data_IF_801906063471
#
_entry.id   IF_801906063471
#
_cell.length_a   1.000
_cell.length_b   1.000
_cell.length_c   1.000
_cell.angle_alpha   90.00
_cell.angle_beta   90.00
_cell.angle_gamma   90.00
#
_symmetry.space_group_name_H-M   'P 1'
#
loop_
_entity.id
_entity.type
_entity.pdbx_description
1 polymer ?
2 non-polymer ?
3 water ?
#
# COMPACT_ATOMS: atom_id res chain seq x y z
N UNK A 1 -31.26 -17.20 3.17
CA UNK A 1 -30.78 -17.10 4.57
C UNK A 1 -30.12 -15.73 4.78
N UNK A 2 -28.85 -15.59 4.36
CA UNK A 2 -28.08 -14.35 4.39
C UNK A 2 -28.87 -13.10 4.84
N UNK A 3 -28.82 -12.76 6.15
CA UNK A 3 -29.32 -11.48 6.64
C UNK A 3 -28.41 -10.33 6.17
N UNK A 4 -29.03 -9.17 5.92
CA UNK A 4 -28.33 -7.99 5.46
C UNK A 4 -28.65 -6.84 6.40
N UNK A 5 -28.05 -6.81 7.60
CA UNK A 5 -28.20 -5.68 8.50
C UNK A 5 -27.78 -4.39 7.81
N UNK A 6 -28.53 -3.32 8.06
CA UNK A 6 -28.18 -2.00 7.56
C UNK A 6 -26.93 -1.49 8.27
N UNK A 7 -26.12 -0.70 7.56
CA UNK A 7 -25.06 0.02 8.22
C UNK A 7 -25.59 0.92 9.30
N UNK A 8 -24.96 0.86 10.48
CA UNK A 8 -25.31 1.76 11.56
C UNK A 8 -24.91 3.19 11.23
N UNK A 9 -25.42 4.11 12.03
CA UNK A 9 -25.02 5.50 11.86
C UNK A 9 -23.50 5.60 12.08
N UNK A 10 -23.00 4.88 13.08
CA UNK A 10 -21.57 4.88 13.40
C UNK A 10 -20.76 4.34 12.20
N UNK A 11 -21.25 3.26 11.59
CA UNK A 11 -20.53 2.66 10.47
C UNK A 11 -20.53 3.59 9.26
N UNK A 12 -21.63 4.29 9.01
CA UNK A 12 -21.68 5.29 7.95
C UNK A 12 -20.68 6.42 8.22
N UNK A 13 -20.50 6.77 9.49
CA UNK A 13 -19.58 7.84 9.89
C UNK A 13 -18.15 7.35 9.65
N UNK A 14 -17.87 6.08 9.99
CA UNK A 14 -16.53 5.54 9.76
C UNK A 14 -16.18 5.60 8.27
N UNK A 15 -17.10 5.17 7.41
CA UNK A 15 -16.87 5.21 5.98
C UNK A 15 -16.63 6.64 5.50
N UNK A 16 -17.49 7.58 5.94
CA UNK A 16 -17.31 8.96 5.53
C UNK A 16 -15.92 9.49 5.92
N UNK A 17 -15.47 9.18 7.14
CA UNK A 17 -14.19 9.64 7.63
C UNK A 17 -13.05 9.09 6.78
N UNK A 18 -13.11 7.77 6.52
CA UNK A 18 -12.05 7.15 5.74
C UNK A 18 -12.04 7.66 4.32
N UNK A 19 -13.19 7.88 3.70
CA UNK A 19 -13.18 8.43 2.36
C UNK A 19 -12.52 9.80 2.39
N UNK A 20 -12.94 10.67 3.32
CA UNK A 20 -12.39 12.02 3.41
C UNK A 20 -10.88 11.94 3.65
N UNK A 21 -10.46 11.03 4.53
CA UNK A 21 -9.04 10.85 4.80
C UNK A 21 -8.28 10.50 3.53
N UNK A 22 -8.79 9.54 2.77
CA UNK A 22 -8.14 9.18 1.53
C UNK A 22 -8.12 10.34 0.55
N UNK A 23 -9.22 11.11 0.45
CA UNK A 23 -9.27 12.17 -0.54
C UNK A 23 -8.28 13.28 -0.22
N UNK A 24 -7.95 13.39 1.06
CA UNK A 24 -7.02 14.40 1.54
C UNK A 24 -5.57 13.97 1.39
N UNK A 25 -5.33 12.67 1.29
CA UNK A 25 -3.99 12.12 1.30
C UNK A 25 -3.57 11.40 0.02
N UNK A 26 -4.47 11.30 -0.95
CA UNK A 26 -4.17 10.63 -2.21
C UNK A 26 -4.57 11.56 -3.36
N UNK A 27 -3.57 12.18 -3.99
CA UNK A 27 -3.83 13.11 -5.08
C UNK A 27 -3.92 12.32 -6.37
N UNK A 28 -5.10 12.18 -7.01
CA UNK A 28 -5.19 11.33 -8.19
C UNK A 28 -4.68 11.96 -9.48
N UNK A 29 -4.15 13.20 -9.39
CA UNK A 29 -3.48 13.86 -10.51
C UNK A 29 -1.95 13.74 -10.43
N UNK A 30 -1.39 13.26 -9.29
CA UNK A 30 0.04 12.99 -9.20
C UNK A 30 0.84 14.29 -9.39
N UNK A 31 0.25 15.42 -8.98
CA UNK A 31 0.78 16.73 -9.32
C UNK A 31 2.06 17.09 -8.57
N UNK A 32 2.39 16.38 -7.49
CA UNK A 32 3.60 16.63 -6.72
C UNK A 32 4.78 15.91 -7.33
N UNK A 33 4.56 14.97 -8.27
CA UNK A 33 5.62 14.02 -8.59
C UNK A 33 6.79 14.71 -9.31
N UNK A 34 6.55 15.90 -9.87
CA UNK A 34 7.62 16.64 -10.50
C UNK A 34 8.59 17.25 -9.49
N UNK A 35 8.32 17.13 -8.18
CA UNK A 35 9.18 17.62 -7.13
C UNK A 35 10.19 16.56 -6.72
N UNK A 36 9.95 15.31 -7.10
CA UNK A 36 10.87 14.24 -6.71
C UNK A 36 12.15 14.36 -7.54
N UNK A 37 13.24 13.73 -7.06
CA UNK A 37 14.40 13.58 -7.92
C UNK A 37 13.97 12.89 -9.21
N UNK A 38 14.50 13.30 -10.37
CA UNK A 38 13.96 12.85 -11.64
C UNK A 38 14.16 11.36 -11.89
N UNK A 39 13.22 10.72 -12.60
CA UNK A 39 13.42 9.36 -13.07
C UNK A 39 14.55 9.36 -14.10
N UNK A 40 15.43 8.36 -14.02
CA UNK A 40 16.45 8.16 -15.03
C UNK A 40 16.36 6.69 -15.44
N UNK A 41 16.31 6.43 -16.76
CA UNK A 41 16.25 5.04 -17.21
C UNK A 41 17.49 4.63 -18.03
N UNK A 42 18.45 3.94 -17.40
CA UNK A 42 19.63 3.49 -18.15
C UNK A 42 19.20 2.42 -19.14
N UNK A 43 19.97 2.23 -20.22
CA UNK A 43 19.66 1.15 -21.16
C UNK A 43 19.97 -0.16 -20.46
N UNK A 44 18.96 -1.01 -20.24
CA UNK A 44 19.18 -2.26 -19.52
C UNK A 44 18.21 -3.33 -20.02
N UNK A 45 18.21 -3.51 -21.33
CA UNK A 45 17.24 -4.40 -21.94
C UNK A 45 17.50 -5.83 -21.51
N UNK A 46 18.74 -6.11 -21.10
CA UNK A 46 19.10 -7.43 -20.59
C UNK A 46 18.77 -7.56 -19.11
N UNK A 99 20.37 -6.66 -16.54
CA UNK A 99 21.64 -7.04 -15.86
C UNK A 99 21.65 -6.60 -14.40
N UNK A 100 21.77 -7.54 -13.46
CA UNK A 100 21.79 -7.16 -12.05
C UNK A 100 23.00 -6.29 -11.77
N UNK A 101 24.19 -6.63 -12.32
CA UNK A 101 25.40 -5.85 -12.10
C UNK A 101 25.23 -4.39 -12.51
N UNK A 102 24.66 -4.17 -13.70
CA UNK A 102 24.46 -2.82 -14.18
C UNK A 102 23.40 -2.10 -13.33
N UNK A 103 22.30 -2.83 -13.03
CA UNK A 103 21.24 -2.26 -12.23
C UNK A 103 21.81 -1.73 -10.91
N UNK A 104 22.66 -2.53 -10.23
CA UNK A 104 23.17 -2.14 -8.92
C UNK A 104 24.24 -1.05 -9.06
N UNK A 105 25.00 -1.08 -10.17
CA UNK A 105 26.00 -0.08 -10.44
C UNK A 105 25.38 1.30 -10.59
N UNK A 106 24.19 1.38 -11.21
CA UNK A 106 23.63 2.69 -11.51
C UNK A 106 22.49 3.09 -10.55
N UNK A 107 21.67 2.11 -10.15
CA UNK A 107 20.39 2.34 -9.45
C UNK A 107 19.67 3.58 -9.97
N UNK A 108 19.50 3.62 -11.28
CA UNK A 108 19.08 4.84 -11.95
C UNK A 108 17.71 5.34 -11.50
N UNK A 109 16.79 4.41 -11.25
CA UNK A 109 15.41 4.72 -10.88
C UNK A 109 15.25 4.82 -9.37
N UNK A 110 16.30 4.59 -8.56
CA UNK A 110 16.12 4.53 -7.12
C UNK A 110 15.81 5.89 -6.53
N UNK A 111 16.52 7.00 -6.86
CA UNK A 111 16.20 8.25 -6.19
C UNK A 111 14.73 8.65 -6.42
N UNK A 112 14.23 8.47 -7.66
CA UNK A 112 12.85 8.84 -7.97
C UNK A 112 11.88 7.94 -7.20
N UNK A 113 12.07 6.63 -7.25
CA UNK A 113 11.13 5.70 -6.60
C UNK A 113 11.22 5.81 -5.08
N UNK A 114 12.42 6.04 -4.50
CA UNK A 114 12.54 6.24 -3.05
C UNK A 114 11.81 7.52 -2.66
N UNK A 115 11.87 8.56 -3.51
CA UNK A 115 11.14 9.79 -3.21
C UNK A 115 9.64 9.53 -3.28
N UNK A 116 9.18 8.79 -4.28
CA UNK A 116 7.76 8.44 -4.41
C UNK A 116 7.28 7.65 -3.20
N UNK A 117 8.05 6.66 -2.75
CA UNK A 117 7.67 5.82 -1.63
C UNK A 117 7.72 6.62 -0.33
N UNK A 118 8.72 7.46 -0.19
CA UNK A 118 8.87 8.32 0.99
C UNK A 118 7.65 9.26 1.10
N UNK A 119 7.31 9.92 0.00
CA UNK A 119 6.12 10.77 -0.07
C UNK A 119 4.90 9.96 0.36
N UNK A 120 4.78 8.76 -0.20
CA UNK A 120 3.62 7.92 0.10
C UNK A 120 3.55 7.49 1.55
N UNK A 121 4.69 7.17 2.19
CA UNK A 121 4.75 6.90 3.61
C UNK A 121 4.21 8.11 4.39
N UNK A 122 4.63 9.31 4.01
CA UNK A 122 4.09 10.50 4.69
C UNK A 122 2.56 10.53 4.57
N UNK A 123 2.05 10.27 3.38
CA UNK A 123 0.61 10.31 3.16
C UNK A 123 -0.10 9.23 3.99
N UNK A 124 0.50 8.05 4.09
CA UNK A 124 -0.10 6.95 4.83
C UNK A 124 -0.12 7.28 6.32
N UNK A 125 0.92 7.95 6.83
CA UNK A 125 0.94 8.41 8.22
C UNK A 125 -0.27 9.32 8.50
N UNK A 126 -0.49 10.26 7.60
CA UNK A 126 -1.65 11.15 7.66
C UNK A 126 -2.99 10.45 7.62
N UNK A 127 -3.08 9.49 6.70
CA UNK A 127 -4.28 8.67 6.56
C UNK A 127 -4.57 7.91 7.86
N UNK A 128 -3.53 7.24 8.35
CA UNK A 128 -3.67 6.43 9.55
C UNK A 128 -4.20 7.24 10.72
N UNK A 129 -3.70 8.47 10.86
CA UNK A 129 -4.08 9.30 12.00
C UNK A 129 -5.57 9.61 12.00
N UNK A 130 -6.21 9.51 10.82
CA UNK A 130 -7.62 9.78 10.69
C UNK A 130 -8.47 8.51 10.87
N UNK A 131 -7.87 7.30 10.96
CA UNK A 131 -8.63 6.08 11.14
C UNK A 131 -9.28 6.16 12.51
N UNK A 132 -10.63 6.01 12.59
CA UNK A 132 -11.30 5.99 13.89
C UNK A 132 -10.69 4.96 14.85
N UNK A 133 -10.20 5.47 15.98
CA UNK A 133 -9.60 4.64 16.99
C UNK A 133 -8.07 4.63 16.97
N UNK A 134 -7.43 4.96 15.83
CA UNK A 134 -5.98 4.89 15.77
C UNK A 134 -5.34 5.77 16.85
N UNK A 135 -5.88 6.96 17.07
CA UNK A 135 -5.27 7.86 18.05
C UNK A 135 -5.55 7.38 19.47
N UNK A 136 -6.44 6.40 19.69
CA UNK A 136 -6.59 5.81 21.02
C UNK A 136 -5.41 4.90 21.38
N UNK A 137 -4.61 4.45 20.40
CA UNK A 137 -3.42 3.66 20.63
C UNK A 137 -2.32 4.54 21.21
N UNK A 138 -1.44 3.89 21.97
CA UNK A 138 -0.22 4.55 22.38
C UNK A 138 0.60 4.92 21.16
N UNK A 139 1.39 5.98 21.35
CA UNK A 139 2.36 6.37 20.33
C UNK A 139 3.22 5.21 19.86
N UNK A 140 3.73 4.37 20.79
CA UNK A 140 4.64 3.28 20.45
C UNK A 140 3.92 2.27 19.54
N UNK A 141 2.66 1.96 19.86
CA UNK A 141 1.87 1.04 19.03
C UNK A 141 1.55 1.65 17.66
N UNK A 142 1.23 2.96 17.64
CA UNK A 142 1.01 3.65 16.37
C UNK A 142 2.22 3.49 15.44
N UNK A 143 3.41 3.76 15.96
CA UNK A 143 4.61 3.68 15.16
C UNK A 143 4.93 2.26 14.72
N UNK A 144 4.73 1.26 15.59
CA UNK A 144 4.90 -0.12 15.20
C UNK A 144 3.96 -0.48 14.05
N UNK A 145 2.70 -0.09 14.12
CA UNK A 145 1.76 -0.46 13.05
C UNK A 145 2.12 0.23 11.73
N UNK A 146 2.55 1.48 11.80
CA UNK A 146 2.88 2.20 10.57
C UNK A 146 4.12 1.60 9.93
N UNK A 147 5.15 1.33 10.71
CA UNK A 147 6.38 0.86 10.11
C UNK A 147 6.18 -0.51 9.51
N UNK A 148 5.40 -1.37 10.18
CA UNK A 148 5.19 -2.71 9.69
C UNK A 148 4.27 -2.78 8.46
N UNK A 149 3.31 -1.85 8.31
CA UNK A 149 2.34 -1.89 7.24
C UNK A 149 2.71 -0.99 6.06
N UNK A 150 3.69 -0.09 6.23
CA UNK A 150 3.92 0.94 5.22
C UNK A 150 3.98 0.33 3.82
N UNK A 151 4.87 -0.64 3.59
CA UNK A 151 5.03 -1.13 2.23
C UNK A 151 3.73 -1.75 1.66
N UNK A 152 3.00 -2.46 2.51
CA UNK A 152 1.72 -3.05 2.11
C UNK A 152 0.69 -2.00 1.74
N UNK A 153 0.58 -0.90 2.52
CA UNK A 153 -0.37 0.15 2.17
C UNK A 153 0.05 0.89 0.90
N UNK A 154 1.36 1.02 0.67
CA UNK A 154 1.86 1.61 -0.56
C UNK A 154 1.40 0.72 -1.73
N UNK A 155 1.58 -0.60 -1.60
CA UNK A 155 1.15 -1.53 -2.64
C UNK A 155 -0.36 -1.40 -2.85
N UNK A 156 -1.19 -1.39 -1.79
CA UNK A 156 -2.63 -1.23 -1.95
C UNK A 156 -2.97 0.10 -2.60
N UNK A 157 -2.41 1.20 -2.12
CA UNK A 157 -2.86 2.50 -2.62
C UNK A 157 -2.46 2.71 -4.07
N UNK A 158 -1.33 2.11 -4.46
CA UNK A 158 -0.86 2.18 -5.84
C UNK A 158 -1.83 1.57 -6.83
N UNK A 159 -2.75 0.73 -6.34
CA UNK A 159 -3.67 0.07 -7.26
C UNK A 159 -4.45 1.12 -8.04
N UNK A 160 -4.64 2.32 -7.46
CA UNK A 160 -5.42 3.37 -8.12
C UNK A 160 -4.76 3.90 -9.41
N UNK A 161 -3.43 3.87 -9.52
CA UNK A 161 -2.71 4.30 -10.70
C UNK A 161 -2.40 3.10 -11.60
N UNK A 162 -2.47 1.90 -11.06
CA UNK A 162 -2.22 0.72 -11.87
C UNK A 162 -3.26 0.59 -12.96
N UNK A 163 -2.83 0.22 -14.16
CA UNK A 163 -3.79 0.02 -15.25
C UNK A 163 -3.48 -1.29 -15.99
N UNK A 164 -4.53 -2.06 -16.19
CA UNK A 164 -4.45 -3.28 -16.99
C UNK A 164 -4.36 -3.00 -18.48
N UNK A 165 -4.44 -1.75 -18.91
CA UNK A 165 -4.25 -1.40 -20.31
C UNK A 165 -2.87 -1.86 -20.78
N UNK A 166 -1.84 -1.68 -19.95
CA UNK A 166 -0.48 -2.07 -20.33
C UNK A 166 0.34 -2.56 -19.13
N UNK A 167 -0.33 -2.89 -18.01
CA UNK A 167 0.27 -3.46 -16.80
C UNK A 167 1.33 -2.52 -16.22
N UNK A 168 0.99 -1.24 -16.13
CA UNK A 168 1.90 -0.21 -15.61
C UNK A 168 1.16 0.55 -14.50
N UNK A 169 1.94 1.31 -13.75
CA UNK A 169 1.38 2.33 -12.89
C UNK A 169 1.54 3.64 -13.62
N UNK A 170 0.42 4.17 -14.09
CA UNK A 170 0.42 5.33 -14.96
C UNK A 170 0.05 6.59 -14.19
N UNK A 171 1.02 7.48 -13.98
CA UNK A 171 0.86 8.64 -13.13
C UNK A 171 1.10 9.93 -13.93
N UNK A 172 0.94 9.89 -15.25
CA UNK A 172 1.08 11.10 -16.07
C UNK A 172 1.63 10.72 -17.43
N UNK A 173 2.46 11.59 -18.02
CA UNK A 173 3.12 11.25 -19.28
C UNK A 173 4.13 10.14 -19.02
N UNK A 174 4.80 9.80 -20.10
CA UNK A 174 5.81 8.76 -20.16
C UNK A 174 6.72 8.83 -18.94
N UNK A 175 7.11 10.04 -18.51
CA UNK A 175 8.11 10.15 -17.44
C UNK A 175 7.66 9.44 -16.16
N UNK A 176 6.36 9.54 -15.83
CA UNK A 176 5.81 9.02 -14.59
C UNK A 176 4.93 7.81 -14.87
N UNK A 177 5.31 7.02 -15.87
CA UNK A 177 4.72 5.73 -16.11
C UNK A 177 5.73 4.69 -15.65
N UNK A 178 5.35 3.91 -14.65
CA UNK A 178 6.23 2.95 -14.03
C UNK A 178 5.87 1.54 -14.46
N UNK A 179 6.87 0.86 -14.99
CA UNK A 179 6.77 -0.52 -15.43
C UNK A 179 7.71 -1.42 -14.64
N UNK A 180 7.55 -2.74 -14.83
CA UNK A 180 8.39 -3.69 -14.12
C UNK A 180 9.87 -3.35 -14.36
N UNK A 181 10.23 -2.91 -15.55
CA UNK A 181 11.62 -2.62 -15.86
C UNK A 181 12.18 -1.44 -15.04
N UNK A 182 11.29 -0.52 -14.61
CA UNK A 182 11.72 0.56 -13.72
C UNK A 182 12.03 0.03 -12.33
N UNK A 183 11.30 -0.99 -11.87
CA UNK A 183 11.50 -1.51 -10.54
C UNK A 183 12.82 -2.29 -10.52
N UNK A 184 13.17 -2.94 -11.64
CA UNK A 184 14.46 -3.60 -11.64
C UNK A 184 15.61 -2.59 -11.67
N UNK A 185 15.37 -1.42 -12.24
CA UNK A 185 16.36 -0.35 -12.24
C UNK A 185 16.48 0.32 -10.88
N UNK A 186 15.63 -0.08 -9.91
CA UNK A 186 15.78 0.39 -8.55
C UNK A 186 16.36 -0.69 -7.65
N UNK A 187 16.78 -1.81 -8.26
CA UNK A 187 17.54 -2.81 -7.52
C UNK A 187 16.72 -3.99 -7.03
N UNK A 188 15.46 -4.12 -7.45
CA UNK A 188 14.66 -5.28 -7.09
C UNK A 188 14.68 -6.31 -8.21
N UNK A 189 14.26 -7.52 -7.84
CA UNK A 189 14.25 -8.67 -8.73
C UNK A 189 12.85 -9.19 -8.99
N UNK A 190 12.73 -10.14 -9.94
CA UNK A 190 11.42 -10.59 -10.38
C UNK A 190 10.75 -11.46 -9.31
N UNK A 191 11.48 -11.95 -8.28
CA UNK A 191 10.87 -12.68 -7.18
C UNK A 191 9.92 -11.74 -6.40
N UNK A 192 10.16 -10.43 -6.48
CA UNK A 192 9.23 -9.49 -5.88
C UNK A 192 8.27 -8.95 -6.94
N UNK A 193 8.80 -8.55 -8.09
CA UNK A 193 8.02 -7.79 -9.05
C UNK A 193 6.89 -8.62 -9.66
N UNK A 194 7.16 -9.86 -10.05
CA UNK A 194 6.13 -10.63 -10.74
C UNK A 194 4.96 -10.91 -9.80
N UNK A 195 5.15 -11.31 -8.52
CA UNK A 195 4.03 -11.44 -7.60
C UNK A 195 3.34 -10.10 -7.34
N UNK A 196 4.11 -9.00 -7.35
CA UNK A 196 3.50 -7.68 -7.16
C UNK A 196 2.53 -7.37 -8.29
N UNK A 197 2.89 -7.63 -9.54
CA UNK A 197 2.01 -7.36 -10.67
C UNK A 197 0.78 -8.28 -10.61
N UNK A 198 1.01 -9.54 -10.27
CA UNK A 198 -0.10 -10.49 -10.12
C UNK A 198 -1.08 -10.00 -9.06
N UNK A 199 -0.53 -9.49 -7.95
CA UNK A 199 -1.33 -8.92 -6.89
C UNK A 199 -2.14 -7.72 -7.42
N UNK A 200 -1.50 -6.80 -8.17
CA UNK A 200 -2.18 -5.61 -8.66
C UNK A 200 -3.37 -6.01 -9.56
N UNK A 201 -3.14 -7.00 -10.44
CA UNK A 201 -4.21 -7.40 -11.35
C UNK A 201 -5.36 -8.06 -10.56
N UNK A 202 -5.05 -8.94 -9.62
CA UNK A 202 -6.05 -9.61 -8.82
C UNK A 202 -6.91 -8.61 -8.04
N UNK A 203 -6.26 -7.59 -7.50
CA UNK A 203 -6.97 -6.55 -6.77
C UNK A 203 -7.82 -5.74 -7.73
N UNK A 204 -7.28 -5.37 -8.89
CA UNK A 204 -7.99 -4.53 -9.81
C UNK A 204 -9.29 -5.26 -10.17
N UNK A 205 -9.21 -6.59 -10.35
CA UNK A 205 -10.32 -7.38 -10.84
C UNK A 205 -11.39 -7.61 -9.78
N UNK A 206 -11.14 -7.28 -8.51
CA UNK A 206 -12.19 -7.29 -7.51
C UNK A 206 -13.13 -6.10 -7.74
N UNK A 207 -12.73 -5.05 -8.46
CA UNK A 207 -13.57 -3.89 -8.77
C UNK A 207 -14.12 -3.28 -7.48
N UNK A 208 -13.23 -3.05 -6.52
CA UNK A 208 -13.65 -2.51 -5.24
C UNK A 208 -14.30 -1.14 -5.37
N UNK A 209 -15.36 -0.93 -4.58
CA UNK A 209 -15.85 0.40 -4.38
C UNK A 209 -14.80 1.18 -3.60
N UNK A 210 -14.79 2.50 -3.71
CA UNK A 210 -13.79 3.26 -2.97
C UNK A 210 -13.94 3.04 -1.48
N UNK A 211 -15.19 2.85 -1.02
CA UNK A 211 -15.47 2.55 0.39
C UNK A 211 -14.70 1.29 0.83
N UNK A 212 -14.73 0.27 -0.01
CA UNK A 212 -14.09 -1.00 0.31
C UNK A 212 -12.57 -0.81 0.27
N UNK A 213 -12.09 -0.03 -0.70
CA UNK A 213 -10.66 0.21 -0.82
C UNK A 213 -10.10 0.86 0.45
N UNK A 214 -10.73 1.96 0.89
CA UNK A 214 -10.26 2.66 2.08
C UNK A 214 -10.39 1.83 3.35
N UNK A 215 -11.44 1.00 3.46
CA UNK A 215 -11.55 0.11 4.58
C UNK A 215 -10.42 -0.92 4.56
N UNK A 216 -10.08 -1.46 3.40
CA UNK A 216 -9.01 -2.46 3.30
C UNK A 216 -7.66 -1.87 3.72
N UNK A 217 -7.37 -0.62 3.37
CA UNK A 217 -6.14 0.02 3.77
C UNK A 217 -6.13 0.22 5.29
N UNK A 218 -7.27 0.62 5.87
CA UNK A 218 -7.36 0.81 7.32
C UNK A 218 -7.17 -0.50 8.07
N UNK A 219 -7.82 -1.56 7.58
CA UNK A 219 -7.70 -2.89 8.20
C UNK A 219 -6.26 -3.38 8.14
N UNK A 220 -5.58 -3.14 7.02
CA UNK A 220 -4.19 -3.51 6.88
C UNK A 220 -3.32 -2.85 7.96
N UNK A 221 -3.52 -1.56 8.18
CA UNK A 221 -2.72 -0.80 9.12
C UNK A 221 -2.98 -1.28 10.54
N UNK A 222 -4.25 -1.41 10.89
CA UNK A 222 -4.61 -1.72 12.26
C UNK A 222 -4.70 -3.23 12.41
N UNK A 223 -3.54 -3.88 12.38
CA UNK A 223 -3.47 -5.33 12.44
C UNK A 223 -2.85 -5.76 13.77
N UNK A 224 -3.51 -6.59 14.61
CA UNK A 224 -2.93 -6.92 15.93
C UNK A 224 -1.75 -7.89 15.91
N UNK A 225 -1.55 -8.54 14.77
CA UNK A 225 -0.49 -9.52 14.60
C UNK A 225 0.63 -8.91 13.79
N UNK A 226 1.21 -7.87 14.36
CA UNK A 226 2.48 -7.34 13.90
C UNK A 226 3.46 -7.52 15.02
N UNK A 227 4.74 -7.84 14.72
CA UNK A 227 5.73 -7.99 15.78
C UNK A 227 5.94 -6.69 16.55
N UNK A 228 5.99 -6.79 17.88
CA UNK A 228 6.32 -5.67 18.74
C UNK A 228 5.12 -4.88 19.24
N UNK A 229 3.88 -5.23 18.87
CA UNK A 229 2.74 -4.50 19.40
C UNK A 229 2.59 -4.81 20.88
N UNK A 230 2.13 -3.84 21.65
CA UNK A 230 1.90 -4.03 23.06
C UNK A 230 0.42 -4.33 23.29
N UNK A 231 -0.49 -3.44 22.90
CA UNK A 231 -1.89 -3.67 23.23
C UNK A 231 -2.62 -4.31 22.05
N UNK A 232 -2.35 -5.59 21.87
CA UNK A 232 -2.95 -6.39 20.81
C UNK A 232 -4.47 -6.36 20.91
N UNK A 233 -5.04 -6.44 22.14
CA UNK A 233 -6.48 -6.50 22.26
C UNK A 233 -7.13 -5.20 21.80
N UNK A 234 -6.52 -4.05 22.06
CA UNK A 234 -7.11 -2.79 21.64
C UNK A 234 -7.05 -2.67 20.12
N UNK A 235 -5.90 -3.04 19.56
CA UNK A 235 -5.72 -3.02 18.11
C UNK A 235 -6.77 -3.91 17.46
N UNK A 236 -7.00 -5.10 18.03
CA UNK A 236 -7.99 -6.04 17.53
C UNK A 236 -9.39 -5.47 17.59
N UNK A 237 -9.72 -4.72 18.67
CA UNK A 237 -11.04 -4.14 18.79
C UNK A 237 -11.23 -3.08 17.71
N UNK A 238 -10.19 -2.28 17.46
CA UNK A 238 -10.29 -1.27 16.40
C UNK A 238 -10.45 -1.94 15.03
N UNK A 239 -9.65 -2.96 14.80
CA UNK A 239 -9.72 -3.66 13.53
C UNK A 239 -11.08 -4.32 13.36
N UNK A 240 -11.62 -4.92 14.41
CA UNK A 240 -12.90 -5.60 14.29
C UNK A 240 -14.02 -4.61 13.94
N UNK A 241 -13.98 -3.40 14.50
CA UNK A 241 -14.95 -2.37 14.16
C UNK A 241 -14.90 -2.05 12.67
N UNK A 242 -13.68 -1.96 12.12
CA UNK A 242 -13.49 -1.70 10.69
C UNK A 242 -13.91 -2.90 9.85
N UNK A 243 -13.53 -4.13 10.25
CA UNK A 243 -13.88 -5.34 9.52
C UNK A 243 -15.41 -5.56 9.46
N UNK A 244 -16.06 -5.32 10.59
CA UNK A 244 -17.52 -5.40 10.66
C UNK A 244 -18.16 -4.35 9.76
N UNK A 245 -17.56 -3.14 9.68
CA UNK A 245 -18.08 -2.14 8.78
C UNK A 245 -18.01 -2.67 7.34
N UNK A 246 -16.84 -3.18 6.96
CA UNK A 246 -16.63 -3.71 5.61
C UNK A 246 -17.59 -4.85 5.27
N UNK A 247 -17.73 -5.82 6.17
CA UNK A 247 -18.58 -6.98 5.92
C UNK A 247 -20.04 -6.54 5.70
N UNK A 248 -20.47 -5.62 6.53
CA UNK A 248 -21.80 -5.04 6.46
C UNK A 248 -22.02 -4.27 5.16
N UNK A 249 -21.06 -3.37 4.80
CA UNK A 249 -21.10 -2.63 3.55
C UNK A 249 -21.27 -3.61 2.39
N UNK A 250 -20.40 -4.64 2.29
CA UNK A 250 -20.43 -5.52 1.14
C UNK A 250 -21.82 -6.16 0.98
N UNK A 251 -22.38 -6.63 2.08
CA UNK A 251 -23.65 -7.35 2.04
C UNK A 251 -24.80 -6.41 1.72
N UNK A 252 -24.73 -5.13 2.12
CA UNK A 252 -25.80 -4.17 1.85
C UNK A 252 -25.70 -3.50 0.49
N UNK A 253 -24.47 -3.23 0.07
CA UNK A 253 -24.25 -2.16 -0.90
C UNK A 253 -23.52 -2.66 -2.14
N UNK A 254 -22.99 -3.87 -2.12
CA UNK A 254 -22.18 -4.34 -3.24
C UNK A 254 -23.04 -5.29 -4.07
N UNK A 255 -23.42 -4.93 -5.32
CA UNK A 255 -24.33 -5.76 -6.11
C UNK A 255 -23.67 -7.07 -6.51
N UNK A 256 -24.47 -8.15 -6.74
CA UNK A 256 -23.94 -9.39 -7.34
C UNK A 256 -23.63 -9.16 -8.82
N UNK A 257 -22.79 -10.01 -9.48
CA UNK A 257 -22.12 -11.15 -8.84
C UNK A 257 -20.75 -10.82 -8.22
N UNK A 258 -20.26 -9.58 -8.39
CA UNK A 258 -18.99 -9.15 -7.79
C UNK A 258 -18.93 -9.23 -6.27
N UNK A 259 -20.09 -9.29 -5.57
CA UNK A 259 -20.12 -9.44 -4.12
C UNK A 259 -19.82 -10.86 -3.65
N UNK A 260 -19.83 -11.85 -4.57
CA UNK A 260 -19.74 -13.25 -4.21
C UNK A 260 -18.42 -13.55 -3.48
N UNK A 261 -18.51 -13.85 -2.18
CA UNK A 261 -17.31 -14.13 -1.39
C UNK A 261 -16.29 -12.98 -1.49
N UNK A 262 -16.77 -11.74 -1.66
CA UNK A 262 -15.85 -10.64 -1.82
C UNK A 262 -15.01 -10.45 -0.55
N UNK A 263 -15.64 -10.55 0.63
CA UNK A 263 -14.91 -10.33 1.87
C UNK A 263 -13.74 -11.31 1.97
N UNK A 264 -13.99 -12.59 1.68
CA UNK A 264 -12.91 -13.56 1.79
C UNK A 264 -11.79 -13.26 0.79
N UNK A 265 -12.13 -12.81 -0.42
CA UNK A 265 -11.12 -12.47 -1.42
C UNK A 265 -10.30 -11.28 -0.92
N UNK A 266 -10.93 -10.35 -0.21
CA UNK A 266 -10.23 -9.18 0.30
C UNK A 266 -9.28 -9.59 1.43
N UNK A 267 -9.74 -10.49 2.35
CA UNK A 267 -8.87 -10.99 3.41
C UNK A 267 -7.70 -11.77 2.80
N UNK A 268 -7.89 -12.49 1.70
CA UNK A 268 -6.79 -13.18 1.03
C UNK A 268 -5.74 -12.19 0.52
N UNK A 269 -6.18 -11.03 0.06
CA UNK A 269 -5.25 -10.02 -0.44
C UNK A 269 -4.39 -9.51 0.70
N UNK A 270 -4.94 -9.44 1.92
CA UNK A 270 -4.15 -9.05 3.08
C UNK A 270 -3.03 -10.07 3.34
N UNK A 271 -3.35 -11.35 3.18
CA UNK A 271 -2.36 -12.40 3.37
C UNK A 271 -1.27 -12.31 2.30
N UNK A 272 -1.70 -12.05 1.06
CA UNK A 272 -0.79 -11.88 -0.07
C UNK A 272 0.20 -10.75 0.22
N UNK A 273 -0.30 -9.65 0.79
CA UNK A 273 0.53 -8.51 1.16
C UNK A 273 1.63 -8.86 2.16
N UNK A 274 1.34 -9.71 3.14
CA UNK A 274 2.35 -10.19 4.06
C UNK A 274 3.51 -10.84 3.33
N UNK A 275 3.21 -11.66 2.30
CA UNK A 275 4.23 -12.35 1.55
C UNK A 275 5.09 -11.35 0.74
N UNK A 276 4.41 -10.36 0.15
CA UNK A 276 5.16 -9.36 -0.58
C UNK A 276 6.04 -8.57 0.37
N UNK A 277 5.52 -8.25 1.54
CA UNK A 277 6.22 -7.46 2.54
C UNK A 277 7.52 -8.18 2.88
N UNK A 278 7.43 -9.48 3.15
CA UNK A 278 8.62 -10.24 3.54
C UNK A 278 9.65 -10.26 2.42
N UNK A 279 9.22 -10.41 1.18
CA UNK A 279 10.12 -10.45 0.06
C UNK A 279 10.74 -9.07 -0.18
N UNK A 280 9.93 -8.01 -0.11
CA UNK A 280 10.48 -6.67 -0.20
C UNK A 280 11.57 -6.45 0.83
N UNK A 281 11.34 -6.89 2.06
CA UNK A 281 12.27 -6.63 3.14
C UNK A 281 13.59 -7.35 2.85
N UNK A 282 13.51 -8.63 2.45
CA UNK A 282 14.73 -9.35 2.08
C UNK A 282 15.49 -8.63 0.98
N UNK A 283 14.79 -8.11 -0.03
CA UNK A 283 15.49 -7.48 -1.13
C UNK A 283 16.04 -6.10 -0.76
N UNK A 284 15.31 -5.42 0.09
CA UNK A 284 15.74 -4.13 0.54
C UNK A 284 17.04 -4.26 1.31
N UNK A 285 17.12 -5.30 2.15
CA UNK A 285 18.34 -5.56 2.90
C UNK A 285 19.52 -5.68 1.94
N UNK A 286 19.39 -6.44 0.88
CA UNK A 286 20.45 -6.61 -0.10
C UNK A 286 20.77 -5.34 -0.86
N UNK A 287 19.73 -4.58 -1.24
CA UNK A 287 19.94 -3.31 -1.89
C UNK A 287 20.77 -2.37 -1.02
N UNK A 288 20.56 -2.41 0.28
CA UNK A 288 21.20 -1.55 1.24
C UNK A 288 22.71 -1.81 1.37
N UNK A 289 23.17 -2.98 0.94
CA UNK A 289 24.60 -3.27 0.95
C UNK A 289 25.35 -2.55 -0.17
N UNK A 290 24.63 -1.97 -1.14
CA UNK A 290 25.26 -1.29 -2.24
C UNK A 290 25.91 0.00 -1.76
N UNK A 291 27.23 0.22 -1.98
CA UNK A 291 27.85 1.47 -1.52
C UNK A 291 27.12 2.67 -2.11
N UNK A 292 26.91 3.66 -1.24
CA UNK A 292 26.32 4.94 -1.58
C UNK A 292 24.82 4.80 -1.68
N UNK A 293 24.25 3.63 -1.37
CA UNK A 293 22.81 3.45 -1.50
C UNK A 293 22.05 4.47 -0.63
N UNK A 294 22.54 4.75 0.57
CA UNK A 294 21.77 5.58 1.50
C UNK A 294 21.45 6.96 0.91
N UNK A 295 22.35 7.56 0.10
CA UNK A 295 22.13 8.87 -0.48
C UNK A 295 21.00 8.83 -1.51
N UNK A 296 20.71 7.64 -2.07
CA UNK A 296 19.66 7.52 -3.05
C UNK A 296 18.30 7.28 -2.37
N UNK A 297 18.30 7.04 -1.07
CA UNK A 297 17.04 6.82 -0.38
C UNK A 297 16.64 8.13 0.31
N UNK A 298 15.85 8.05 1.40
CA UNK A 298 15.51 9.19 2.23
C UNK A 298 15.63 8.79 3.69
N UNK A 299 15.76 9.71 4.66
CA UNK A 299 15.76 9.31 6.07
C UNK A 299 14.54 8.51 6.49
N UNK A 300 13.35 8.87 6.00
CA UNK A 300 12.15 8.14 6.36
C UNK A 300 12.21 6.72 5.81
N UNK A 301 12.62 6.55 4.55
CA UNK A 301 12.72 5.20 3.99
C UNK A 301 13.73 4.36 4.78
N UNK A 302 14.89 4.93 5.08
CA UNK A 302 15.91 4.21 5.84
C UNK A 302 15.40 3.72 7.19
N UNK A 303 14.63 4.55 7.86
CA UNK A 303 14.06 4.15 9.13
C UNK A 303 13.01 3.05 9.00
N UNK A 304 12.08 3.24 8.06
CA UNK A 304 10.95 2.33 7.97
C UNK A 304 11.41 0.96 7.51
N UNK A 305 12.37 0.89 6.59
CA UNK A 305 12.74 -0.40 6.01
C UNK A 305 14.04 -0.95 6.58
N UNK A 306 14.78 -0.17 7.37
CA UNK A 306 16.02 -0.62 8.01
C UNK A 306 15.76 -1.46 9.26
#
# INVERSE_FOLDING_TARGET
DSLRPKLSEEQQRIIAILLDAHHKTYDPTYSDFCQFRPPVRVNDGGGSHPSRPNSRHTPSFSGDSSSSCSDHCITSSDMMDSSSFSNLDLSEEDSDDPSVTLELSQLSMLPHLADLVSYSIQKVIGFAKMIPGFRDLTSEDQIVLLKSSAIEVIMLRSNESFTMDDMSWTCGNQDYKYRVSDVTKAGHSLELIEPLIKFQVGLKKLNLHEEEHVLLMAICIVSPDRPGVQDAALIEAIQDRLSNTLQTYIRCRHPPPGSHLLYAKMIQKLADLRSLNEEHSKQYRCLSFQPECSMKLTPLVLEVFG
#
